data_IF_370154434935
#
_entry.id   IF_370154434935
#
_cell.length_a   1.000
_cell.length_b   1.000
_cell.length_c   1.000
_cell.angle_alpha   90.00
_cell.angle_beta   90.00
_cell.angle_gamma   90.00
#
_symmetry.space_group_name_H-M   'P 1'
#
loop_
_entity.id
_entity.type
_entity.pdbx_description
1 polymer ?
#
# COMPACT_ATOMS: atom_id res chain seq x y z
N UNK A 1 -57.33 -20.35 -20.29
CA UNK A 1 -56.43 -21.56 -20.99
C UNK A 1 -54.81 -20.91 -21.20
N UNK A 2 -54.43 -20.23 -20.71
CA UNK A 2 -53.15 -20.39 -20.94
C UNK A 2 -52.51 -19.92 -19.54
N UNK A 3 -51.54 -20.43 -19.58
CA UNK A 3 -50.32 -20.43 -18.42
C UNK A 3 -49.40 -19.33 -18.35
N UNK A 4 -49.48 -18.54 -17.56
CA UNK A 4 -47.68 -17.69 -17.45
C UNK A 4 -46.99 -18.30 -16.89
N UNK A 5 -46.01 -18.83 -17.37
CA UNK A 5 -44.65 -19.21 -16.62
C UNK A 5 -43.93 -18.50 -16.24
N UNK A 6 -44.25 -17.99 -14.77
CA UNK A 6 -42.76 -16.98 -14.13
C UNK A 6 -41.95 -17.96 -13.40
N UNK A 7 -41.05 -17.83 -14.49
CA UNK A 7 -39.50 -18.64 -14.02
C UNK A 7 -39.16 -17.36 -13.27
N UNK A 8 -38.65 -17.28 -12.07
CA UNK A 8 -37.87 -17.10 -10.46
C UNK A 8 -36.64 -16.93 -10.79
N UNK A 9 -36.17 -15.87 -10.87
CA UNK A 9 -34.61 -16.37 -10.85
C UNK A 9 -34.06 -16.29 -9.70
N UNK A 10 -33.73 -18.00 -9.66
CA UNK A 10 -33.37 -18.24 -8.26
C UNK A 10 -31.44 -18.37 -7.88
N UNK A 11 -30.96 -17.13 -8.70
CA UNK A 11 -29.92 -16.61 -8.36
C UNK A 11 -29.24 -15.79 -7.39
N UNK A 12 -30.22 -15.48 -6.11
CA UNK A 12 -30.11 -14.61 -5.08
C UNK A 12 -30.33 -15.02 -3.80
N UNK A 13 -29.92 -16.10 -3.68
CA UNK A 13 -30.27 -17.10 -2.48
C UNK A 13 -29.68 -18.10 -1.97
N UNK A 14 -27.70 -17.09 -1.19
CA UNK A 14 -27.56 -17.61 -0.41
C UNK A 14 -26.94 -16.68 0.61
N UNK A 15 -27.01 -15.40 0.80
CA UNK A 15 -26.32 -14.72 1.64
C UNK A 15 -26.86 -14.78 3.06
N UNK A 16 -26.81 -15.76 3.47
CA UNK A 16 -27.29 -16.07 4.54
C UNK A 16 -26.06 -15.52 5.82
N UNK A 17 -26.47 -14.13 6.97
CA UNK A 17 -25.44 -13.67 7.46
C UNK A 17 -25.15 -15.04 8.43
N UNK A 18 -23.81 -15.35 8.61
CA UNK A 18 -22.83 -16.15 8.88
C UNK A 18 -22.26 -16.86 8.39
N UNK A 19 -22.00 -16.99 7.20
CA UNK A 19 -21.41 -18.01 6.43
C UNK A 19 -20.31 -17.28 6.05
N UNK A 20 -18.91 -17.46 6.41
CA UNK A 20 -17.62 -16.83 5.99
C UNK A 20 -17.17 -17.85 5.01
N UNK A 21 -17.52 -18.92 4.85
CA UNK A 21 -17.23 -19.95 3.43
C UNK A 21 -17.80 -19.29 2.51
N UNK A 22 -19.05 -18.91 2.48
CA UNK A 22 -20.13 -17.91 1.22
C UNK A 22 -19.10 -16.47 0.76
N UNK A 23 -19.01 -15.68 2.28
CA UNK A 23 -18.31 -14.89 1.80
C UNK A 23 -16.79 -14.60 0.93
N UNK A 24 -15.98 -15.62 1.84
CA UNK A 24 -14.83 -15.97 0.95
C UNK A 24 -14.69 -16.29 -0.62
N UNK A 25 -15.75 -17.36 -1.22
CA UNK A 25 -15.90 -17.66 -2.45
C UNK A 25 -16.07 -16.14 -3.36
N UNK A 26 -17.25 -15.62 -2.52
CA UNK A 26 -17.71 -14.09 -3.24
C UNK A 26 -16.61 -13.36 -3.50
N UNK A 27 -15.19 -13.32 -2.64
CA UNK A 27 -14.38 -12.19 -2.48
C UNK A 27 -13.87 -12.98 -3.74
N UNK A 28 -12.97 -13.80 -4.00
CA UNK A 28 -12.32 -14.70 -4.89
C UNK A 28 -13.14 -14.79 -6.10
N UNK A 29 -14.07 -15.03 -6.62
CA UNK A 29 -15.09 -15.22 -7.55
C UNK A 29 -14.78 -13.60 -8.13
N UNK A 30 -15.39 -13.07 -7.26
CA UNK A 30 -14.43 -11.34 -7.62
C UNK A 30 -13.49 -10.99 -8.08
N UNK A 31 -12.21 -11.12 -7.60
CA UNK A 31 -11.40 -11.06 -7.99
C UNK A 31 -10.70 -11.97 -9.31
N UNK A 32 -11.30 -12.79 -9.31
CA UNK A 32 -10.81 -13.57 -10.65
C UNK A 32 -12.00 -13.09 -11.83
N UNK A 33 -13.30 -12.02 -11.71
CA UNK A 33 -13.83 -11.58 -12.39
C UNK A 33 -13.59 -10.51 -13.05
N UNK A 34 -12.91 -9.70 -12.12
CA UNK A 34 -12.05 -8.51 -12.06
C UNK A 34 -10.37 -8.64 -12.93
N UNK A 35 -10.05 -9.82 -13.01
CA UNK A 35 -8.63 -10.13 -14.19
C UNK A 35 -7.54 -10.14 -12.43
N UNK A 36 -8.16 -9.69 -11.56
CA UNK A 36 -6.46 -9.84 -10.69
C UNK A 36 -6.49 -10.78 -10.25
N UNK A 37 -6.94 -11.90 -9.72
CA UNK A 37 -6.53 -13.29 -9.59
C UNK A 37 -6.27 -14.38 -10.42
N UNK A 38 -5.25 -14.51 -10.94
CA UNK A 38 -4.99 -15.26 -12.33
C UNK A 38 -4.00 -16.51 -11.80
N UNK A 39 -3.20 -16.56 -10.38
CA UNK A 39 -2.86 -17.63 -9.94
C UNK A 39 -3.71 -18.61 -9.50
N UNK A 40 -3.56 -20.09 -10.28
CA UNK A 40 -4.49 -21.29 -9.36
C UNK A 40 -4.15 -21.66 -8.14
N UNK A 41 -3.03 -21.15 -8.32
CA UNK A 41 -2.33 -21.75 -6.17
C UNK A 41 -2.87 -20.64 -5.46
N UNK A 42 -2.47 -19.68 -6.01
CA UNK A 42 -3.02 -18.44 -5.05
C UNK A 42 -4.78 -18.26 -4.87
N UNK A 43 -5.46 -18.69 -5.95
CA UNK A 43 -6.60 -18.99 -5.65
C UNK A 43 -6.86 -19.78 -4.80
N UNK A 44 -6.50 -21.10 -4.70
CA UNK A 44 -6.66 -22.13 -3.97
C UNK A 44 -6.36 -21.31 -2.59
N UNK A 45 -5.29 -20.80 -2.08
CA UNK A 45 -4.81 -20.43 -0.97
C UNK A 45 -5.55 -19.18 0.03
N UNK A 46 -6.47 -18.46 -1.53
CA UNK A 46 -7.39 -17.37 -0.76
C UNK A 46 -8.69 -18.11 -0.32
N UNK A 47 -8.60 -19.15 -1.32
CA UNK A 47 -10.24 -19.67 -1.20
C UNK A 47 -10.31 -20.47 0.62
N UNK A 48 -9.16 -20.95 0.65
CA UNK A 48 -8.96 -22.03 1.95
C UNK A 48 -8.93 -20.72 3.20
N UNK A 49 -8.22 -19.97 3.18
CA UNK A 49 -7.75 -18.54 4.46
C UNK A 49 -8.98 -18.01 4.89
N UNK A 50 -8.94 -18.49 5.96
CA UNK A 50 -10.36 -17.92 7.09
C UNK A 50 -9.46 -16.79 7.57
N UNK A 51 -9.63 -15.38 7.13
CA UNK A 51 -9.06 -14.05 7.22
C UNK A 51 -9.61 -13.68 8.65
N UNK A 52 -10.82 -14.36 8.96
CA UNK A 52 -11.45 -14.33 10.41
C UNK A 52 -10.82 -14.76 11.51
N UNK A 53 -9.99 -15.46 11.76
CA UNK A 53 -9.05 -16.14 12.71
C UNK A 53 -8.15 -14.86 12.44
N UNK A 54 -7.24 -14.43 11.18
CA UNK A 54 -5.86 -13.23 11.73
C UNK A 54 -6.30 -11.96 11.97
N UNK A 55 -7.92 -11.73 11.74
CA UNK A 55 -8.42 -10.62 12.15
C UNK A 55 -9.92 -10.45 13.15
N UNK A 56 -10.02 -11.37 14.10
CA UNK A 56 -11.27 -11.23 14.86
C UNK A 56 -11.71 -9.92 15.83
N UNK A 57 -11.18 -9.00 15.11
CA UNK A 57 -11.38 -7.49 15.79
C UNK A 57 -11.41 -7.02 14.68
N UNK A 58 -11.76 -6.01 14.22
CA UNK A 58 -11.51 -4.97 13.21
C UNK A 58 -12.33 -3.36 13.32
N UNK A 59 -11.35 -2.44 13.16
CA UNK A 59 -11.93 -1.09 13.52
C UNK A 59 -12.83 -0.26 12.30
N UNK A 60 -13.75 0.16 12.37
CA UNK A 60 -14.55 0.82 11.17
C UNK A 60 -14.72 2.21 11.82
N UNK A 61 -14.44 2.90 10.62
CA UNK A 61 -14.74 4.45 10.93
C UNK A 61 -16.13 5.00 11.11
N UNK A 62 -16.42 5.69 12.15
CA UNK A 62 -17.67 5.70 12.18
C UNK A 62 -18.08 7.81 11.51
N UNK A 63 -16.86 8.21 11.37
CA UNK A 63 -17.04 9.62 11.60
C UNK A 63 -17.04 10.14 9.76
N UNK A 64 -17.37 10.97 9.39
CA UNK A 64 -17.27 11.24 8.29
C UNK A 64 -15.97 12.00 7.74
N UNK A 65 -15.51 11.98 6.26
CA UNK A 65 -14.14 12.29 6.08
C UNK A 65 -13.59 13.91 6.35
N UNK A 66 -12.40 14.11 7.20
CA UNK A 66 -12.50 15.28 7.12
C UNK A 66 -12.79 15.52 8.96
N UNK A 67 -13.34 14.59 9.56
CA UNK A 67 -13.61 14.82 10.68
C UNK A 67 -12.63 14.76 12.01
N UNK A 68 -11.80 15.83 12.92
CA UNK A 68 -10.85 15.52 14.13
C UNK A 68 -11.33 15.93 15.45
N UNK A 69 -11.19 15.05 16.32
CA UNK A 69 -11.17 13.95 15.87
C UNK A 69 -11.79 12.83 15.34
N UNK A 70 -11.46 11.38 14.67
CA UNK A 70 -11.80 10.82 13.93
C UNK A 70 -12.55 9.57 15.41
N UNK A 71 -13.67 9.13 14.63
CA UNK A 71 -14.47 8.22 15.79
C UNK A 71 -13.98 7.15 15.31
N UNK A 72 -13.55 6.24 15.72
CA UNK A 72 -13.46 4.69 15.26
C UNK A 72 -14.50 3.90 16.32
N UNK A 73 -14.76 2.46 15.76
CA UNK A 73 -15.53 1.55 16.20
C UNK A 73 -14.61 0.38 16.34
N UNK A 74 -14.95 -0.22 17.46
CA UNK A 74 -13.82 -1.67 17.40
C UNK A 74 -14.84 -2.50 17.02
N UNK A 75 -15.30 -3.20 16.46
CA UNK A 75 -15.96 -4.52 16.23
C UNK A 75 -14.94 -6.13 16.27
N UNK A 76 -15.83 -6.50 17.11
CA UNK A 76 -15.41 -8.28 17.34
C UNK A 76 -16.22 -9.26 17.05
N UNK A 77 -15.87 -10.04 15.98
CA UNK A 77 -15.93 -11.19 15.16
C UNK A 77 -17.06 -11.86 16.00
N UNK A 78 -16.86 -12.48 17.62
CA UNK A 78 -17.16 -13.17 18.51
C UNK A 78 -18.42 -12.90 18.97
N UNK A 79 -18.76 -11.21 18.84
CA UNK A 79 -19.77 -10.82 19.62
C UNK A 79 -21.29 -10.71 18.45
N UNK A 80 -22.21 -11.07 18.84
CA UNK A 80 -23.56 -11.36 18.16
C UNK A 80 -24.20 -10.06 17.51
N UNK A 81 -23.64 -8.89 17.79
CA UNK A 81 -24.42 -7.76 17.51
C UNK A 81 -23.55 -6.94 16.56
N UNK A 82 -21.82 -7.42 16.59
CA UNK A 82 -20.66 -7.10 15.18
C UNK A 82 -21.02 -8.08 14.47
N UNK A 83 -21.17 -9.24 14.80
CA UNK A 83 -20.85 -9.92 13.50
C UNK A 83 -21.23 -10.03 11.79
N UNK A 84 -21.87 -10.02 11.32
CA UNK A 84 -22.35 -9.15 10.33
C UNK A 84 -21.76 -8.63 9.78
N UNK A 85 -21.66 -6.87 10.55
CA UNK A 85 -20.59 -5.71 9.88
C UNK A 85 -19.58 -6.04 9.68
N UNK A 86 -18.96 -6.82 11.05
CA UNK A 86 -17.40 -7.49 11.08
C UNK A 86 -17.17 -8.36 10.18
N UNK A 87 -18.22 -9.08 9.40
CA UNK A 87 -18.07 -10.06 8.63
C UNK A 87 -17.82 -9.37 7.14
N UNK A 88 -18.88 -8.79 6.99
CA UNK A 88 -18.41 -7.90 6.02
C UNK A 88 -17.28 -6.53 5.54
N UNK A 89 -16.93 -6.29 6.49
CA UNK A 89 -15.53 -5.48 6.15
C UNK A 89 -14.42 -6.47 6.10
N UNK A 90 -14.63 -7.86 7.22
CA UNK A 90 -13.35 -8.59 6.66
C UNK A 90 -12.94 -9.72 5.56
N UNK A 91 -14.40 -9.93 5.01
CA UNK A 91 -14.29 -10.50 3.70
C UNK A 91 -14.62 -9.38 2.61
N UNK A 92 -14.57 -8.15 2.90
CA UNK A 92 -14.90 -7.07 1.78
C UNK A 92 -13.54 -7.70 0.47
N UNK A 93 -12.46 -7.53 1.00
CA UNK A 93 -11.01 -7.42 0.52
C UNK A 93 -10.36 -6.08 0.56
N UNK A 94 -11.22 -5.23 1.05
CA UNK A 94 -10.32 -4.06 1.67
C UNK A 94 -9.51 -4.06 2.37
N UNK A 95 -8.98 -2.48 3.15
CA UNK A 95 -7.92 -2.80 3.94
C UNK A 95 -8.78 -2.86 5.12
N UNK A 96 -8.10 -3.67 6.32
CA UNK A 96 -8.69 -3.43 7.49
C UNK A 96 -7.60 -2.93 8.66
N UNK A 97 -8.03 -2.50 9.35
CA UNK A 97 -7.41 -2.05 10.65
C UNK A 97 -7.76 -2.74 11.69
N UNK A 98 -6.79 -2.82 12.36
CA UNK A 98 -6.61 -3.91 13.88
C UNK A 98 -5.48 -3.50 14.91
N UNK A 99 -5.36 -2.06 14.78
CA UNK A 99 -4.67 -1.60 16.24
C UNK A 99 -4.35 -0.17 15.87
N UNK A 100 -5.26 0.00 16.93
CA UNK A 100 -4.63 1.80 17.06
C UNK A 100 -3.56 2.04 18.18
N UNK A 101 -2.79 2.90 17.92
CA UNK A 101 -1.71 3.84 18.96
C UNK A 101 -0.27 2.43 19.81
N UNK A 102 -0.44 1.19 18.90
CA UNK A 102 0.04 0.48 19.48
C UNK A 102 -0.42 -0.57 20.71
N UNK A 103 -1.37 -0.44 21.05
CA UNK A 103 -2.40 -0.94 22.06
C UNK A 103 -2.30 -2.65 21.23
N UNK A 104 -2.04 -3.74 22.59
CA UNK A 104 -2.19 -5.11 22.67
C UNK A 104 -3.16 -5.22 21.69
N UNK A 105 -3.54 -5.91 20.76
CA UNK A 105 -4.82 -6.27 19.82
C UNK A 105 -5.86 -7.24 21.16
N UNK A 106 -5.11 -7.88 22.05
CA UNK A 106 -5.83 -8.91 22.85
C UNK A 106 -6.66 -7.40 24.32
N UNK A 107 -6.06 -6.57 24.04
CA UNK A 107 -6.34 -5.66 25.61
C UNK A 107 -7.15 -4.70 24.92
N UNK A 108 -7.31 -4.26 23.24
CA UNK A 108 -8.22 -3.26 22.72
C UNK A 108 -9.93 -3.63 23.14
N UNK A 109 -10.68 -2.46 23.65
CA UNK A 109 -11.72 -2.58 23.95
C UNK A 109 -12.75 -2.53 22.90
N UNK A 110 -13.73 -3.20 22.91
CA UNK A 110 -15.02 -3.35 22.01
C UNK A 110 -16.04 -2.02 22.07
N UNK A 111 -16.13 -1.21 21.04
CA UNK A 111 -16.79 -0.05 21.10
C UNK A 111 -16.27 1.35 20.35
N UNK A 112 -17.18 2.31 20.58
CA UNK A 112 -16.56 3.65 19.69
C UNK A 112 -15.34 4.09 20.78
N UNK A 113 -14.29 4.62 19.76
CA UNK A 113 -13.17 5.17 20.46
C UNK A 113 -12.93 6.40 19.34
N UNK A 114 -12.21 7.52 20.34
CA UNK A 114 -12.31 8.77 19.37
C UNK A 114 -10.47 8.88 19.36
N UNK A 115 -10.59 10.17 18.15
CA UNK A 115 -8.78 10.19 17.90
C UNK A 115 -7.89 8.16 18.14
N UNK A 116 -6.80 9.02 18.28
CA UNK A 116 -5.57 7.94 18.08
C UNK A 116 -5.47 7.43 16.57
N UNK A 117 -3.99 6.98 16.27
CA UNK A 117 -3.25 6.68 15.12
C UNK A 117 -3.58 4.99 14.89
N UNK A 118 -3.93 4.70 13.30
CA UNK A 118 -3.76 3.15 13.24
C UNK A 118 -2.08 2.86 13.18
N UNK A 119 -2.11 2.15 14.07
CA UNK A 119 -0.73 1.08 14.12
C UNK A 119 -0.37 -0.23 12.93
N UNK A 120 -1.43 -0.97 12.96
CA UNK A 120 -1.56 -1.94 12.17
C UNK A 120 -2.90 -2.33 11.31
N UNK A 121 -2.34 -2.47 10.43
CA UNK A 121 -3.73 -3.02 9.59
C UNK A 121 -3.63 -4.22 8.35
N UNK A 122 -4.48 -5.02 7.75
CA UNK A 122 -4.51 -6.12 6.42
C UNK A 122 -4.71 -4.83 5.82
N UNK A 123 -3.81 -5.23 4.65
CA UNK A 123 -3.75 -4.58 3.76
C UNK A 123 -4.93 -5.07 2.42
N UNK A 124 -5.48 -3.98 1.48
CA UNK A 124 -6.76 -4.11 0.71
C UNK A 124 -6.12 -5.67 -0.15
N UNK A 125 -6.84 -6.67 -0.59
CA UNK A 125 -6.59 -8.09 -0.81
C UNK A 125 -5.90 -8.09 -2.36
N UNK A 126 -6.63 -7.28 -3.39
CA UNK A 126 -6.33 -7.05 -5.07
C UNK A 126 -5.09 -6.49 -4.67
N UNK A 127 -4.13 -5.48 -4.05
CA UNK A 127 -2.73 -5.81 -4.06
C UNK A 127 -1.67 -6.58 -3.32
N UNK A 128 -2.41 -6.95 -2.29
CA UNK A 128 -1.72 -7.98 -1.68
C UNK A 128 -1.28 -9.67 -2.90
N UNK A 129 -3.11 -9.32 -3.06
CA UNK A 129 -2.46 -10.43 -4.70
C UNK A 129 -1.94 -10.10 -5.80
N UNK A 130 -1.33 -9.23 -6.25
CA UNK A 130 -0.99 -8.31 -7.41
C UNK A 130 0.47 -8.74 -7.14
N UNK A 131 1.06 -8.31 -5.57
CA UNK A 131 1.85 -8.44 -5.05
C UNK A 131 2.93 -9.56 -5.19
N UNK A 132 1.83 -10.41 -4.39
CA UNK A 132 2.14 -11.92 -4.00
C UNK A 132 2.39 -12.83 -5.79
N UNK A 133 2.10 -12.13 -7.13
CA UNK A 133 1.72 -13.22 -7.99
C UNK A 133 3.31 -12.33 -9.11
N UNK A 134 3.55 -11.14 -9.10
CA UNK A 134 4.48 -10.52 -9.04
C UNK A 134 5.90 -11.04 -8.76
N UNK A 135 5.84 -11.70 -7.55
CA UNK A 135 7.07 -12.51 -6.70
C UNK A 135 7.19 -13.17 -7.36
N UNK A 136 5.94 -14.32 -7.80
CA UNK A 136 6.22 -15.40 -8.71
C UNK A 136 7.42 -16.57 -7.47
N UNK A 137 6.12 -16.83 -6.72
CA UNK A 137 6.32 -17.52 -5.76
C UNK A 137 6.12 -19.11 -6.27
N UNK A 138 7.25 -19.96 -5.48
CA UNK A 138 7.47 -21.27 -5.90
C UNK A 138 6.90 -22.31 -4.80
N UNK A 139 6.93 -23.20 -4.81
CA UNK A 139 7.02 -24.35 -3.58
C UNK A 139 8.52 -24.49 -3.20
N UNK A 140 8.71 -24.49 -1.81
CA UNK A 140 10.33 -24.60 -1.46
C UNK A 140 10.56 -23.62 -1.33
N UNK A 141 10.77 -22.20 -2.43
CA UNK A 141 11.22 -20.59 -2.21
C UNK A 141 11.10 -20.27 -0.43
N UNK A 142 12.49 -19.94 0.16
CA UNK A 142 12.35 -19.19 1.26
C UNK A 142 11.84 -17.55 1.31
N UNK A 143 10.81 -17.57 1.57
CA UNK A 143 10.17 -16.02 1.99
C UNK A 143 10.13 -15.38 3.02
N UNK A 144 10.69 -14.13 2.94
CA UNK A 144 10.69 -13.45 4.29
C UNK A 144 9.52 -12.11 4.00
N UNK A 145 8.47 -11.61 4.72
CA UNK A 145 7.64 -10.73 4.85
C UNK A 145 7.79 -9.68 5.83
N UNK A 146 8.39 -8.29 5.56
CA UNK A 146 8.94 -7.23 6.29
C UNK A 146 7.60 -6.44 6.95
N UNK A 147 7.20 -5.76 7.79
CA UNK A 147 6.28 -5.14 8.65
C UNK A 147 4.70 -5.94 8.61
N UNK A 148 4.99 -7.31 8.73
CA UNK A 148 4.23 -8.17 8.32
C UNK A 148 2.65 -7.90 9.42
N UNK A 149 2.49 -7.19 9.53
CA UNK A 149 1.40 -6.88 10.85
C UNK A 149 0.28 -8.40 11.37
N UNK A 150 -0.99 -8.35 10.84
CA UNK A 150 -1.76 -9.33 11.61
C UNK A 150 -1.36 -10.42 10.47
N UNK A 151 -0.64 -10.72 9.57
CA UNK A 151 0.00 -12.00 9.15
C UNK A 151 -0.52 -12.46 7.53
N UNK A 152 -1.55 -11.77 7.54
CA UNK A 152 -2.35 -11.85 6.20
C UNK A 152 -1.30 -12.27 4.92
N UNK A 153 -0.66 -11.89 4.13
CA UNK A 153 0.06 -12.09 3.27
C UNK A 153 0.96 -13.27 3.55
N UNK A 154 1.69 -13.37 4.87
CA UNK A 154 2.60 -14.74 4.93
C UNK A 154 1.65 -15.62 4.92
N UNK A 155 0.73 -15.72 5.58
CA UNK A 155 -0.17 -16.75 5.43
C UNK A 155 -0.43 -17.15 3.92
N UNK A 156 -1.05 -16.58 2.91
CA UNK A 156 -0.83 -16.90 1.78
C UNK A 156 0.56 -17.27 1.40
N UNK A 157 1.96 -16.50 1.51
CA UNK A 157 2.45 -16.53 1.01
C UNK A 157 3.55 -18.30 1.47
N UNK A 158 2.77 -18.56 2.98
CA UNK A 158 3.16 -19.79 3.76
C UNK A 158 2.45 -20.95 2.86
N UNK A 159 1.18 -20.58 2.25
CA UNK A 159 0.43 -21.62 1.99
C UNK A 159 1.07 -22.00 0.18
N UNK A 160 1.51 -21.09 -0.42
CA UNK A 160 2.76 -21.37 -1.58
C UNK A 160 4.13 -21.89 -1.57
N UNK A 161 4.98 -21.64 -0.93
CA UNK A 161 6.07 -21.78 -0.34
C UNK A 161 6.30 -23.04 0.20
N UNK A 162 5.17 -23.44 0.85
CA UNK A 162 5.02 -24.96 1.96
C UNK A 162 5.65 -24.78 3.56
N UNK A 163 5.45 -25.37 4.37
CA UNK A 163 5.41 -24.96 5.67
C UNK A 163 7.32 -24.70 6.14
N UNK A 164 6.99 -24.09 6.90
CA UNK A 164 8.24 -23.36 7.31
C UNK A 164 9.38 -22.62 6.77
N UNK A 165 8.81 -22.18 5.51
CA UNK A 165 9.52 -21.98 4.43
C UNK A 165 9.57 -20.07 4.80
N UNK A 166 8.53 -19.75 5.42
CA UNK A 166 7.94 -18.35 4.92
C UNK A 166 8.56 -17.66 6.35
N UNK A 167 8.71 -16.49 6.85
CA UNK A 167 9.10 -15.71 8.23
C UNK A 167 8.43 -14.36 8.29
N UNK A 168 7.79 -14.03 8.89
CA UNK A 168 7.00 -12.57 8.77
C UNK A 168 7.95 -11.85 10.36
N UNK A 169 8.78 -10.58 9.74
CA UNK A 169 9.16 -9.64 10.77
C UNK A 169 7.83 -8.28 11.09
N UNK A 170 7.66 -8.18 12.22
CA UNK A 170 6.79 -7.19 13.20
C UNK A 170 7.59 -6.43 13.90
N UNK A 171 7.57 -5.03 14.16
CA UNK A 171 8.47 -4.40 14.93
C UNK A 171 7.03 -4.35 16.88
N UNK A 172 6.29 -4.41 16.48
CA UNK A 172 4.90 -4.40 17.29
C UNK A 172 5.31 -5.77 17.91
N UNK A 173 5.82 -5.88 19.17
CA UNK A 173 6.24 -7.26 19.93
C UNK A 173 4.67 -7.96 20.10
N UNK A 174 3.93 -7.66 20.49
CA UNK A 174 2.55 -7.87 21.17
C UNK A 174 2.14 -8.16 19.58
N UNK A 175 1.75 -7.44 18.45
CA UNK A 175 1.15 -7.91 17.07
C UNK A 175 1.80 -9.16 16.88
N UNK A 176 3.20 -9.06 16.69
CA UNK A 176 4.15 -10.40 16.34
C UNK A 176 3.66 -11.66 16.83
N UNK A 177 3.34 -11.72 18.46
CA UNK A 177 2.76 -12.24 18.80
C UNK A 177 1.17 -13.01 18.66
N UNK A 178 0.38 -11.77 18.39
CA UNK A 178 -1.05 -11.90 18.12
C UNK A 178 -0.94 -13.14 16.94
N UNK A 179 -0.02 -12.28 15.68
CA UNK A 179 -0.21 -12.99 14.36
C UNK A 179 0.22 -14.29 14.47
N UNK A 180 1.55 -14.80 15.50
CA UNK A 180 1.97 -16.06 15.43
C UNK A 180 0.77 -16.93 15.43
N UNK A 181 0.27 -16.41 17.41
CA UNK A 181 -0.86 -17.47 17.44
C UNK A 181 -1.97 -17.58 16.39
N UNK A 182 -2.66 -16.87 15.87
CA UNK A 182 -3.43 -17.11 14.66
C UNK A 182 -3.09 -17.68 13.80
N UNK A 183 -2.06 -17.62 13.38
CA UNK A 183 -0.99 -18.24 12.19
C UNK A 183 -1.12 -20.37 12.75
N UNK A 184 -0.83 -20.02 13.33
CA UNK A 184 -0.38 -21.59 14.72
C UNK A 184 -1.90 -22.45 14.37
N UNK A 185 -3.08 -20.97 14.95
CA UNK A 185 -4.39 -21.37 14.86
C UNK A 185 -4.47 -22.08 13.45
N UNK A 186 -4.73 -21.64 12.20
CA UNK A 186 -4.65 -21.63 11.31
C UNK A 186 -3.95 -22.54 10.63
N UNK A 187 -3.09 -23.48 11.15
CA UNK A 187 -2.31 -24.45 10.56
C UNK A 187 -1.09 -23.93 9.31
N UNK A 188 -0.56 -22.79 9.67
CA UNK A 188 -0.26 -21.94 8.45
C UNK A 188 1.48 -22.02 8.06
N UNK A 189 1.71 -22.73 8.97
CA UNK A 189 3.34 -22.94 9.15
C UNK A 189 4.30 -22.03 8.99
N UNK A 190 3.92 -21.09 9.00
CA UNK A 190 4.78 -19.97 9.06
C UNK A 190 5.44 -18.99 10.21
N UNK A 191 6.50 -18.53 10.57
CA UNK A 191 7.03 -18.18 11.35
C UNK A 191 7.04 -16.75 11.75
N UNK A 192 6.18 -16.00 13.13
CA UNK A 192 6.83 -14.89 13.37
C UNK A 192 7.87 -14.13 14.23
N UNK A 193 8.44 -13.04 13.85
CA UNK A 193 9.88 -12.84 14.40
C UNK A 193 9.44 -10.99 14.90
N UNK A 194 9.54 -10.64 16.17
CA UNK A 194 9.76 -9.42 16.60
C UNK A 194 10.88 -9.22 16.48
N UNK A 195 11.30 -7.99 15.33
CA UNK A 195 12.37 -7.11 14.91
C UNK A 195 12.37 -6.12 14.38
N UNK A 196 13.35 -5.06 13.86
CA UNK A 196 13.27 -4.59 13.10
C UNK A 196 12.71 -4.99 11.10
N UNK A 197 11.83 -4.52 10.57
CA UNK A 197 12.06 -4.50 9.23
C UNK A 197 13.19 -4.21 8.72
N UNK A 198 14.26 -3.02 8.55
CA UNK A 198 15.20 -3.01 8.19
C UNK A 198 16.00 -3.37 8.34
N UNK A 199 16.04 -4.52 9.56
CA UNK A 199 17.63 -5.25 9.58
C UNK A 199 17.01 -6.89 8.68
N UNK A 200 15.83 -7.03 8.25
CA UNK A 200 14.98 -8.45 7.68
C UNK A 200 15.52 -9.39 8.87
N UNK A 201 15.68 -10.45 8.51
CA UNK A 201 15.76 -11.58 9.24
C UNK A 201 17.34 -12.91 8.81
N UNK A 202 18.63 -11.97 9.48
CA UNK A 202 19.33 -12.40 8.69
C UNK A 202 19.68 -14.54 9.29
N UNK A 203 19.26 -15.01 10.11
CA UNK A 203 19.15 -16.50 10.88
C UNK A 203 18.53 -17.79 9.57
N UNK A 204 17.47 -17.10 8.50
CA UNK A 204 17.28 -17.49 7.52
C UNK A 204 17.57 -17.77 6.28
N UNK A 205 18.88 -16.28 6.32
CA UNK A 205 18.57 -15.74 4.69
C UNK A 205 19.95 -17.09 4.46
N UNK A 206 19.91 -16.85 3.01
CA UNK A 206 18.97 -16.16 2.23
C UNK A 206 17.92 -16.92 1.51
N UNK A 207 17.27 -15.92 1.31
CA UNK A 207 15.50 -15.93 0.63
C UNK A 207 15.57 -15.50 -0.59
N UNK A 208 14.65 -16.44 -1.05
CA UNK A 208 14.30 -16.67 -2.79
C UNK A 208 13.33 -15.13 -2.74
N UNK A 209 12.76 -15.23 -1.89
CA UNK A 209 11.04 -14.04 -2.18
C UNK A 209 11.54 -12.99 -0.56
N UNK A 210 11.60 -11.46 -0.85
CA UNK A 210 11.64 -11.02 0.07
C UNK A 210 10.38 -9.72 0.10
N UNK A 211 9.40 -9.79 0.56
CA UNK A 211 8.29 -8.90 0.38
C UNK A 211 8.38 -7.76 1.39
N UNK A 212 8.26 -6.32 1.05
CA UNK A 212 8.00 -5.47 2.05
C UNK A 212 6.30 -5.03 2.58
N UNK A 213 5.67 -5.07 3.31
CA UNK A 213 4.40 -4.48 3.56
C UNK A 213 4.60 -3.25 4.36
N UNK A 214 5.26 -2.49 4.17
CA UNK A 214 6.24 -1.59 4.45
C UNK A 214 6.44 -0.27 3.46
N UNK A 215 6.58 1.21 3.14
CA UNK A 215 6.86 1.87 2.46
C UNK A 215 8.30 2.17 2.94
N UNK A 216 9.56 2.20 2.47
CA UNK A 216 10.70 3.06 2.55
C UNK A 216 11.07 3.94 1.71
N UNK A 217 11.96 4.88 2.38
CA UNK A 217 12.87 5.81 1.34
C UNK A 217 13.68 5.04 0.50
N UNK A 218 14.64 4.51 0.95
CA UNK A 218 15.30 3.72 -0.05
C UNK A 218 15.38 2.08 0.55
N UNK A 219 16.56 1.46 -0.35
CA UNK A 219 16.53 0.07 -0.33
C UNK A 219 17.50 -0.38 0.77
N UNK A 220 16.74 -1.16 2.41
CA UNK A 220 18.22 -1.17 2.80
C UNK A 220 19.08 -1.97 2.46
N UNK A 221 20.19 -1.98 3.15
CA UNK A 221 21.63 -2.95 2.26
C UNK A 221 21.11 -4.78 3.24
N UNK A 222 20.56 -4.30 4.29
CA UNK A 222 20.62 -5.64 4.81
C UNK A 222 19.53 -7.05 3.79
N UNK A 223 18.62 -6.41 3.41
CA UNK A 223 17.65 -6.74 2.49
C UNK A 223 18.49 -7.40 1.03
N UNK A 224 19.41 -6.46 0.46
CA UNK A 224 20.17 -6.88 -0.17
C UNK A 224 21.35 -8.47 0.03
N UNK A 225 21.62 -8.15 1.19
CA UNK A 225 22.72 -9.25 1.14
C UNK A 225 21.53 -10.57 1.65
N UNK A 226 20.92 -10.38 2.35
CA UNK A 226 19.15 -11.50 2.57
C UNK A 226 18.83 -11.99 0.85
N UNK A 227 19.07 -11.32 0.13
CA UNK A 227 18.29 -12.19 -1.15
C UNK A 227 19.54 -13.10 -1.59
N UNK A 228 18.53 -14.44 -2.37
CA UNK A 228 19.30 -15.30 -2.74
C UNK A 228 19.50 -14.74 -4.71
N UNK A 229 20.63 -15.49 -4.50
CA UNK A 229 20.52 -15.54 -6.19
C UNK A 229 19.88 -15.91 -6.86
N UNK A 230 18.88 -14.92 -8.05
CA UNK A 230 17.71 -15.63 -8.64
C UNK A 230 16.51 -15.23 -8.25
N UNK A 231 17.05 -14.40 -7.02
CA UNK A 231 15.77 -13.49 -5.89
C UNK A 231 15.04 -12.79 -6.02
N UNK A 232 14.04 -12.36 -5.85
CA UNK A 232 13.43 -10.90 -5.70
C UNK A 232 12.81 -10.34 -4.49
N UNK A 233 13.15 -9.06 -4.62
CA UNK A 233 12.40 -8.52 -3.54
C UNK A 233 11.58 -7.08 -4.12
N UNK A 234 9.92 -7.23 -3.32
CA UNK A 234 9.13 -6.31 -3.86
C UNK A 234 9.23 -4.99 -2.90
N UNK A 235 9.14 -3.82 -2.98
CA UNK A 235 8.71 -3.07 -1.61
C UNK A 235 8.09 -1.66 -2.61
N UNK A 236 7.59 -0.71 -1.49
CA UNK A 236 7.14 0.41 -2.07
C UNK A 236 8.34 1.62 -1.65
N UNK A 237 8.84 2.04 -2.58
CA UNK A 237 9.69 3.55 -2.23
C UNK A 237 8.65 4.75 -2.13
N UNK A 238 8.80 5.19 -0.70
CA UNK A 238 8.25 6.35 -0.57
C UNK A 238 9.26 7.58 -0.59
N UNK A 239 7.96 8.90 -0.94
CA UNK A 239 8.18 9.99 -0.70
C UNK A 239 8.28 10.73 0.33
N UNK A 240 8.34 11.72 0.78
CA UNK A 240 8.29 12.75 1.98
C UNK A 240 6.25 12.98 1.88
N UNK A 241 6.10 13.06 0.95
CA UNK A 241 4.59 13.21 0.59
C UNK A 241 3.76 11.92 0.33
N UNK A 242 2.78 11.58 0.58
CA UNK A 242 2.00 10.28 0.32
C UNK A 242 1.23 10.53 -0.93
N UNK A 243 1.35 11.28 -2.11
CA UNK A 243 1.08 11.15 -2.97
C UNK A 243 1.89 10.34 -4.10
N UNK A 244 1.73 8.94 -4.27
CA UNK A 244 1.66 7.94 -5.21
C UNK A 244 3.10 7.51 -5.01
N UNK A 245 3.54 6.65 -4.57
CA UNK A 245 4.77 6.07 -4.28
C UNK A 245 5.18 5.20 -5.07
N UNK A 246 6.34 4.62 -5.54
CA UNK A 246 7.14 3.83 -6.23
C UNK A 246 6.94 2.49 -5.92
N UNK A 247 6.61 1.12 -6.69
CA UNK A 247 6.95 -0.29 -6.31
C UNK A 247 8.10 -0.15 -7.29
N UNK A 248 8.68 -0.38 -6.20
CA UNK A 248 10.25 -1.18 -6.64
C UNK A 248 10.22 -3.12 -6.66
N UNK A 249 10.58 -3.00 -7.77
CA UNK A 249 11.01 -4.36 -7.83
C UNK A 249 12.23 -4.71 -7.95
N UNK A 250 13.38 -5.21 -7.48
CA UNK A 250 14.46 -6.01 -7.52
C UNK A 250 14.51 -7.09 -7.34
N UNK A 251 15.56 -7.49 -8.28
CA UNK A 251 15.96 -9.43 -8.89
C UNK A 251 17.58 -9.08 -8.76
N UNK A 252 18.03 -9.92 -7.90
CA UNK A 252 19.26 -10.50 -7.83
C UNK A 252 19.58 -11.58 -8.99
N UNK A 253 20.53 -11.22 -9.69
CA UNK A 253 20.34 -12.10 -11.10
C UNK A 253 21.23 -13.55 -10.08
N UNK A 254 21.45 -14.92 -11.34
CA UNK A 254 21.92 -15.69 -10.93
C UNK A 254 23.55 -15.74 -10.90
N UNK A 255 24.24 -15.08 -11.46
CA UNK A 255 25.60 -14.18 -11.40
C UNK A 255 26.09 -13.24 -9.89
N UNK A 256 24.70 -12.56 -9.34
CA UNK A 256 24.67 -11.75 -8.07
C UNK A 256 24.46 -10.35 -8.28
N UNK A 257 24.33 -9.98 -9.35
CA UNK A 257 24.02 -8.40 -10.20
C UNK A 257 22.93 -8.11 -9.59
N UNK A 258 22.52 -6.96 -9.00
CA UNK A 258 21.17 -6.57 -8.59
C UNK A 258 20.69 -5.46 -9.79
N UNK A 259 18.94 -5.89 -10.00
CA UNK A 259 18.95 -5.03 -11.24
C UNK A 259 17.46 -4.61 -10.27
N UNK A 260 17.39 -2.91 -10.42
CA UNK A 260 16.44 -2.59 -9.42
C UNK A 260 15.34 -1.57 -10.36
N UNK A 261 14.52 -2.18 -10.61
CA UNK A 261 12.87 -1.15 -11.27
C UNK A 261 11.55 -0.38 -10.59
N UNK A 262 11.86 0.57 -10.46
CA UNK A 262 10.94 1.77 -10.15
C UNK A 262 9.56 2.07 -11.16
N UNK A 263 8.44 1.79 -10.98
CA UNK A 263 7.23 1.76 -11.65
C UNK A 263 6.18 2.98 -10.31
N UNK A 264 5.95 3.34 -10.84
CA UNK A 264 4.76 4.64 -10.73
C UNK A 264 3.49 3.56 -10.62
N UNK A 265 2.77 3.48 -9.53
CA UNK A 265 1.08 2.74 -9.35
C UNK A 265 0.23 3.22 -8.86
N UNK A 266 -1.31 3.11 -9.02
CA UNK A 266 -2.13 3.93 -8.09
C UNK A 266 -2.15 3.33 -6.81
N UNK A 267 -1.11 2.25 -5.98
CA UNK A 267 -0.98 2.02 -4.84
C UNK A 267 0.14 1.67 -4.57
N UNK A 268 0.29 1.44 -3.12
CA UNK A 268 1.96 1.45 -2.34
C UNK A 268 1.17 0.90 -0.74
N UNK A 269 2.24 0.37 0.01
CA UNK A 269 2.21 0.33 0.73
C UNK A 269 2.94 1.39 2.03
N UNK A 270 2.04 1.51 3.50
CA UNK A 270 2.58 2.46 3.89
C UNK A 270 3.80 2.83 4.13
N UNK A 271 3.99 3.97 4.64
CA UNK A 271 5.33 4.46 4.67
C UNK A 271 5.80 4.07 6.03
N UNK A 272 7.06 3.53 6.77
CA UNK A 272 7.65 3.22 7.86
C UNK A 272 6.67 3.34 9.02
N UNK A 273 6.96 5.13 9.15
CA UNK A 273 6.80 5.92 10.16
C UNK A 273 5.24 6.53 9.78
N UNK A 274 4.94 6.09 8.70
CA UNK A 274 2.98 6.64 8.75
C UNK A 274 2.35 7.93 8.35
N UNK A 275 1.23 8.25 7.19
CA UNK A 275 1.40 9.23 7.00
C UNK A 275 0.11 8.74 7.83
N UNK A 276 -0.62 10.39 8.65
CA UNK A 276 -1.62 10.87 8.67
C UNK A 276 -2.51 11.82 7.07
N UNK A 277 -3.43 10.29 6.25
CA UNK A 277 -4.24 10.89 5.46
C UNK A 277 -5.24 12.15 5.67
N UNK A 278 -5.07 12.26 7.21
CA UNK A 278 -5.97 13.69 7.61
C UNK A 278 -5.54 14.59 7.47
N UNK A 279 -3.92 15.16 7.02
CA UNK A 279 -4.07 15.88 6.53
C UNK A 279 -3.84 16.44 5.18
N UNK A 280 -3.77 15.76 4.45
CA UNK A 280 -4.47 15.99 2.57
C UNK A 280 -5.69 16.86 2.72
N UNK A 281 -6.83 16.05 3.31
CA UNK A 281 -7.87 16.03 3.70
C UNK A 281 -8.50 17.69 4.46
N UNK A 282 -7.36 18.11 5.49
CA UNK A 282 -7.56 19.04 5.71
C UNK A 282 -7.02 20.29 4.97
N UNK A 283 -6.13 19.64 4.71
CA UNK A 283 -5.47 20.96 3.46
C UNK A 283 -6.59 21.42 2.74
N UNK A 284 -7.19 20.70 2.12
CA UNK A 284 -8.61 20.58 0.96
C UNK A 284 -9.38 21.25 1.37
N UNK A 285 -9.93 21.43 2.57
CA UNK A 285 -10.79 22.31 3.52
C UNK A 285 -10.37 23.76 3.25
N UNK A 286 -9.73 23.78 3.88
CA UNK A 286 -8.71 25.08 3.58
C UNK A 286 -8.35 25.69 1.80
N UNK A 287 -8.14 24.80 1.36
CA UNK A 287 -8.21 25.88 0.02
C UNK A 287 -9.95 26.25 -0.42
N UNK A 288 -10.74 25.00 -0.03
CA UNK A 288 -12.25 25.59 -0.58
C UNK A 288 -12.63 27.28 -0.04
N UNK A 289 -12.08 27.20 1.16
CA UNK A 289 -12.57 28.90 1.59
C UNK A 289 -11.54 29.80 1.26
N UNK A 290 -10.54 29.61 0.45
CA UNK A 290 -9.65 30.73 0.33
C UNK A 290 -9.30 30.54 -1.44
N UNK A 291 -9.85 31.98 -1.71
CA UNK A 291 -9.72 32.38 -3.47
C UNK A 291 -8.22 32.49 -3.52
N UNK A 292 -7.77 31.39 -4.88
CA UNK A 292 -6.81 31.83 -5.52
C UNK A 292 -6.68 33.01 -6.48
N UNK A 293 -5.74 33.09 -6.63
CA UNK A 293 -5.17 34.55 -7.90
C UNK A 293 -5.33 33.29 -8.92
N UNK A 294 -6.26 34.08 -9.99
CA UNK A 294 -6.08 33.60 -11.58
C UNK A 294 -5.23 33.41 -12.39
N UNK A 295 -4.78 32.70 -12.59
CA UNK A 295 -3.66 32.68 -13.81
C UNK A 295 -3.77 31.81 -15.18
N UNK A 296 -3.78 32.36 -16.26
CA UNK A 296 -3.79 31.55 -17.54
C UNK A 296 -2.71 30.49 -17.57
N UNK A 297 -2.74 29.48 -18.37
CA UNK A 297 -2.21 28.35 -18.44
C UNK A 297 -2.04 27.25 -19.63
N UNK A 298 -1.05 27.09 -20.45
CA UNK A 298 -1.43 26.77 -21.50
C UNK A 298 -1.15 24.71 -21.30
N UNK A 299 -0.71 24.80 -19.96
CA UNK A 299 -0.42 23.29 -19.35
C UNK A 299 -1.55 22.44 -18.96
N UNK A 300 -1.71 21.35 -19.47
CA UNK A 300 -2.87 20.16 -19.26
C UNK A 300 -1.93 19.10 -18.46
N UNK A 301 -2.52 19.52 -17.45
CA UNK A 301 -1.69 18.38 -16.07
C UNK A 301 -1.61 16.51 -16.58
N UNK A 302 -0.94 15.92 -16.87
CA UNK A 302 -1.49 14.35 -17.31
C UNK A 302 -2.38 13.90 -16.46
N UNK A 303 -3.18 12.73 -16.87
CA UNK A 303 -4.20 12.41 -16.23
C UNK A 303 -3.39 11.72 -15.19
N UNK A 304 -4.69 11.42 -13.80
CA UNK A 304 -4.18 10.28 -12.43
C UNK A 304 -3.25 9.49 -12.92
N UNK A 305 -3.71 8.82 -14.14
CA UNK A 305 -3.03 7.15 -14.54
C UNK A 305 -1.76 7.62 -14.97
N UNK A 306 -1.22 8.46 -15.28
CA UNK A 306 0.06 9.15 -15.60
C UNK A 306 0.94 8.72 -14.90
N UNK A 307 1.34 7.39 -14.09
CA UNK A 307 1.84 6.96 -13.00
C UNK A 307 3.23 7.49 -13.33
N UNK A 308 4.47 7.54 -14.36
CA UNK A 308 5.13 7.98 -14.43
C UNK A 308 5.93 9.02 -14.43
N UNK A 309 4.86 10.00 -14.54
CA UNK A 309 5.18 11.78 -14.35
C UNK A 309 4.55 11.84 -13.07
N UNK A 310 3.51 11.04 -12.65
CA UNK A 310 3.52 11.83 -11.30
C UNK A 310 4.25 11.12 -10.06
N UNK A 311 5.29 9.80 -10.08
CA UNK A 311 6.18 9.41 -9.70
C UNK A 311 7.45 10.55 -9.63
N UNK A 312 7.43 10.89 -10.63
CA UNK A 312 9.07 11.84 -11.16
C UNK A 312 8.83 12.94 -10.55
N UNK A 313 7.21 13.28 -10.42
CA UNK A 313 6.55 15.05 -9.94
C UNK A 313 6.74 14.43 -8.64
N UNK A 314 6.36 13.49 -7.71
CA UNK A 314 6.38 12.84 -6.04
C UNK A 314 7.83 13.39 -5.37
N UNK A 315 9.26 13.00 -6.72
CA UNK A 315 10.71 12.84 -6.20
C UNK A 315 11.17 14.21 -7.14
N UNK A 316 10.89 15.22 -7.57
CA UNK A 316 11.57 16.21 -8.33
C UNK A 316 10.72 17.49 -8.03
N UNK A 317 9.65 17.49 -7.01
CA UNK A 317 8.48 18.64 -7.02
C UNK A 317 8.59 18.16 -5.35
N UNK A 318 9.47 18.36 -4.45
CA UNK A 318 8.61 17.57 -3.23
C UNK A 318 8.06 18.08 -2.14
N UNK A 319 7.33 17.69 -0.99
CA UNK A 319 6.69 18.00 -0.69
C UNK A 319 5.01 18.79 -0.64
N UNK A 320 4.94 18.29 -2.09
CA UNK A 320 3.21 18.37 -3.00
C UNK A 320 2.76 17.06 -3.17
N UNK A 321 1.04 17.48 -2.56
CA UNK A 321 0.50 16.34 -3.04
C UNK A 321 -0.31 16.86 -3.74
N UNK A 322 -0.93 16.16 -4.41
CA UNK A 322 -2.11 16.06 -5.71
C UNK A 322 -3.68 15.66 -5.32
N UNK A 323 -4.84 16.05 -5.69
CA UNK A 323 -5.99 15.32 -5.29
C UNK A 323 -6.66 15.79 -6.63
N UNK A 324 -7.07 14.30 -7.44
CA UNK A 324 -7.96 14.19 -8.23
C UNK A 324 -9.51 14.62 -7.91
N UNK A 325 -10.62 15.35 -8.62
CA UNK A 325 -11.67 15.10 -8.49
C UNK A 325 -12.79 15.46 -9.47
N UNK A 326 -13.49 14.41 -9.93
CA UNK A 326 -13.42 15.08 -11.18
C UNK A 326 -12.51 15.19 -12.04
N UNK A 327 -13.02 16.73 -13.10
CA UNK A 327 -12.24 17.11 -13.92
C UNK A 327 -11.18 18.09 -13.15
N UNK A 328 -11.00 18.38 -11.86
CA UNK A 328 -10.85 19.18 -10.70
C UNK A 328 -9.16 18.47 -10.25
N UNK A 329 -7.74 19.46 -10.89
CA UNK A 329 -6.55 19.03 -10.13
C UNK A 329 -6.29 19.73 -8.99
N UNK A 330 -6.46 19.24 -7.84
CA UNK A 330 -5.82 20.17 -6.72
C UNK A 330 -4.67 19.51 -6.20
N UNK A 331 -3.69 20.75 -6.18
CA UNK A 331 -2.09 20.63 -5.71
C UNK A 331 -1.54 21.26 -4.93
N UNK A 332 -1.29 20.49 -3.44
CA UNK A 332 -0.59 21.56 -2.07
C UNK A 332 0.56 21.31 -1.90
N UNK A 333 1.29 22.20 -1.59
CA UNK A 333 2.79 22.33 -0.95
C UNK A 333 2.00 22.74 0.66
N UNK A 334 1.79 21.64 1.76
CA UNK A 334 1.41 22.07 3.17
C UNK A 334 2.46 23.03 3.84
N UNK A 335 3.85 22.57 3.93
CA UNK A 335 4.49 23.08 4.48
C UNK A 335 4.96 24.78 4.56
N UNK A 336 4.26 25.21 2.97
CA UNK A 336 4.45 26.39 2.77
C UNK A 336 3.09 27.25 2.43
N UNK A 337 1.74 26.73 2.64
CA UNK A 337 0.33 27.01 2.52
C UNK A 337 0.37 27.00 1.64
N UNK A 338 1.02 26.72 0.42
CA UNK A 338 1.11 27.20 -1.22
C UNK A 338 0.00 25.96 -1.76
N UNK A 339 -0.63 26.72 -2.90
CA UNK A 339 -1.39 25.63 -3.94
C UNK A 339 -1.72 25.65 -4.87
N UNK A 340 -2.76 24.62 -5.93
CA UNK A 340 -2.74 25.56 -7.06
C UNK A 340 -3.76 24.24 -7.52
N UNK A 341 -5.43 24.88 -8.19
CA UNK A 341 -6.26 24.84 -8.22
C UNK A 341 -6.53 24.89 -9.79
N UNK A 342 -6.86 23.59 -11.17
CA UNK A 342 -6.86 23.78 -12.09
C UNK A 342 -8.19 22.90 -12.30
N UNK A 343 -9.36 23.68 -12.86
CA UNK A 343 -11.05 23.16 -13.56
C UNK A 343 -10.46 22.78 -14.77
N UNK A 344 -11.45 22.00 -15.43
CA UNK A 344 -11.65 21.40 -16.52
C UNK A 344 -11.68 22.73 -17.85
N UNK A 345 -10.18 22.82 -18.74
CA UNK A 345 -10.81 22.78 -19.85
C UNK A 345 -10.83 24.49 -20.22
N UNK A 346 -10.42 25.65 -19.26
CA UNK A 346 -11.05 27.25 -19.21
C UNK A 346 -9.41 27.81 -19.54
N UNK A 347 -8.17 26.81 -19.79
CA UNK A 347 -7.32 27.73 -19.60
C UNK A 347 -6.37 28.44 -18.17
N UNK A 348 -7.03 28.43 -17.35
CA UNK A 348 -7.25 29.21 -16.20
C UNK A 348 -6.33 28.12 -14.62
N UNK A 349 -5.91 28.37 -13.88
CA UNK A 349 -5.66 27.79 -12.90
C UNK A 349 -5.23 29.03 -11.58
N UNK A 350 -6.17 28.74 -10.67
CA UNK A 350 -5.97 29.46 -9.52
C UNK A 350 -4.78 28.95 -8.35
N UNK A 351 -3.99 29.92 -7.99
CA UNK A 351 -2.48 30.07 -7.31
C UNK A 351 -2.79 30.70 -5.97
N UNK A 352 -1.69 30.25 -5.23
CA UNK A 352 -1.92 30.99 -3.76
C UNK A 352 -0.71 30.56 -3.05
N UNK A 353 -0.05 31.51 -2.25
CA UNK A 353 1.46 31.32 -1.24
C UNK A 353 2.28 31.83 -2.08
N UNK A 354 3.62 31.86 -1.67
CA UNK A 354 4.82 32.04 -1.72
C UNK A 354 5.39 31.36 -2.81
N UNK A 355 5.08 29.57 -2.91
CA UNK A 355 5.59 28.83 -4.50
C UNK A 355 4.51 28.86 -5.08
N UNK A 356 5.29 29.05 -6.54
CA UNK A 356 4.14 28.72 -7.86
C UNK A 356 4.15 27.02 -8.19
N UNK A 357 3.49 26.27 -7.28
CA UNK A 357 3.30 24.91 -7.81
C UNK A 357 3.28 24.40 -8.87
N UNK A 358 2.18 25.13 -9.61
CA UNK A 358 1.69 24.70 -11.09
C UNK A 358 3.33 25.12 -11.83
N UNK A 359 3.49 26.16 -11.44
CA UNK A 359 5.20 26.59 -12.83
C UNK A 359 5.91 25.27 -12.45
N UNK A 360 6.43 25.01 -11.14
CA UNK A 360 6.81 23.69 -10.91
C UNK A 360 6.64 22.48 -11.65
N UNK A 361 5.42 22.27 -11.60
CA UNK A 361 5.05 20.37 -12.47
C UNK A 361 5.04 20.76 -13.49
N UNK A 362 4.79 22.03 -14.59
CA UNK A 362 4.85 22.52 -15.86
C UNK A 362 6.13 21.92 -16.02
N UNK A 363 7.20 22.44 -15.30
CA UNK A 363 9.01 22.54 -15.56
C UNK A 363 8.79 20.88 -15.97
N UNK A 364 8.89 20.36 -14.51
CA UNK A 364 8.56 18.50 -14.73
C UNK A 364 8.40 18.11 -15.84
N UNK A 365 6.37 18.07 -16.25
CA UNK A 365 6.21 17.88 -17.38
C UNK A 365 7.00 17.94 -18.57
N UNK A 366 7.72 19.68 -18.64
CA UNK A 366 8.19 19.40 -19.55
C UNK A 366 9.98 18.43 -19.77
N UNK A 367 10.36 18.46 -18.59
CA UNK A 367 11.54 17.56 -18.37
C UNK A 367 11.25 15.88 -18.57
N UNK A 368 10.04 15.17 -18.06
CA UNK A 368 9.64 14.20 -18.76
C UNK A 368 8.78 13.89 -19.82
N UNK A 369 8.77 14.58 -20.61
CA UNK A 369 8.56 14.72 -22.19
C UNK A 369 9.68 14.50 -23.31
N UNK A 370 10.48 15.45 -22.27
CA UNK A 370 12.34 15.28 -23.30
C UNK A 370 12.70 13.64 -22.91
N UNK A 371 12.55 13.56 -21.37
CA UNK A 371 12.76 12.07 -21.16
C UNK A 371 12.15 10.76 -22.27
N UNK A 372 10.85 11.25 -22.95
CA UNK A 372 10.44 10.38 -23.78
C UNK A 372 9.23 9.86 -22.76
N UNK A 373 8.62 10.63 -22.20
CA UNK A 373 7.37 10.23 -21.06
C UNK A 373 7.78 8.72 -20.50
N UNK A 374 8.88 8.34 -19.17
CA UNK A 374 8.87 7.12 -18.61
C UNK A 374 8.40 6.94 -18.38
N UNK A 375 7.52 5.56 -17.82
CA UNK A 375 6.54 4.85 -17.10
C UNK A 375 7.74 4.61 -15.72
N UNK A 376 9.48 3.80 -16.34
CA UNK A 376 10.43 2.66 -15.84
C UNK A 376 11.55 3.65 -15.23
N UNK A 377 11.76 3.38 -14.49
CA UNK A 377 13.23 3.97 -13.74
C UNK A 377 14.15 2.92 -13.20
N UNK A 378 15.07 3.46 -12.95
CA UNK A 378 15.98 1.99 -12.99
C UNK A 378 17.12 2.37 -11.46
N UNK A 379 17.13 1.82 -10.53
CA UNK A 379 17.51 2.46 -9.03
C UNK A 379 18.70 1.81 -9.15
N UNK A 380 20.27 2.78 -9.23
CA UNK A 380 21.69 2.25 -8.82
C UNK A 380 21.67 1.91 -7.41
N UNK A 381 22.23 0.96 -7.03
CA UNK A 381 22.10 0.34 -5.71
C UNK A 381 23.60 0.88 -5.37
N UNK A 382 24.55 0.96 -4.59
CA UNK A 382 25.96 1.35 -4.64
C UNK A 382 26.65 0.25 -3.78
N UNK A 383 27.29 -0.55 -3.91
CA UNK A 383 28.11 -2.05 -3.36
C UNK A 383 28.32 -1.44 -1.94
N UNK A 384 29.07 -0.30 -2.00
CA UNK A 384 29.38 0.26 -1.02
C UNK A 384 28.38 1.12 0.58
N UNK A 385 26.84 0.54 -0.01
CA UNK A 385 26.01 1.30 0.82
C UNK A 385 26.09 2.40 0.56
N UNK A 386 26.33 3.40 -0.42
CA UNK A 386 26.63 5.08 -0.63
C UNK A 386 24.89 5.22 -0.89
N UNK A 387 24.75 6.36 -1.41
CA UNK A 387 23.89 7.14 -1.93
C UNK A 387 22.86 6.18 -3.42
N UNK A 388 21.89 5.97 -3.01
CA UNK A 388 20.94 5.41 -4.33
C UNK A 388 20.60 7.00 -5.03
N UNK A 389 20.65 6.02 -6.43
CA UNK A 389 20.52 7.15 -7.59
C UNK A 389 19.26 6.41 -8.27
N UNK A 390 17.62 7.09 -9.20
CA UNK A 390 17.15 6.61 -9.92
C UNK A 390 17.25 7.74 -11.10
N UNK A 391 16.89 6.28 -12.28
CA UNK A 391 17.39 7.15 -13.43
C UNK A 391 16.27 6.78 -14.60
N UNK A 392 15.58 7.61 -15.47
CA UNK A 392 15.07 6.80 -16.81
C UNK A 392 15.67 6.41 -17.68
N UNK A 393 17.42 6.36 -17.69
CA UNK A 393 17.57 5.94 -18.79
C UNK A 393 19.38 6.61 -18.65
N UNK A 394 20.05 6.50 -19.93
CA UNK A 394 21.08 6.50 -20.17
C UNK A 394 21.08 7.92 -21.24
N UNK A 395 20.53 8.41 -21.10
CA UNK A 395 20.25 9.78 -22.78
C UNK A 395 20.48 10.86 -21.64
N UNK A 396 21.29 11.91 -22.16
CA UNK A 396 21.28 13.19 -21.88
C UNK A 396 19.65 14.36 -21.20
N UNK A 397 18.70 13.76 -21.75
CA UNK A 397 17.22 14.34 -21.49
C UNK A 397 16.45 13.07 -19.96
N UNK A 398 17.08 12.03 -19.76
CA UNK A 398 16.69 11.23 -18.95
C UNK A 398 16.73 11.95 -17.64
N UNK A 399 15.88 11.82 -16.72
CA UNK A 399 15.16 12.32 -15.76
C UNK A 399 16.40 11.25 -14.47
N UNK A 400 16.63 11.92 -13.63
CA UNK A 400 17.52 11.68 -12.38
C UNK A 400 16.76 12.21 -10.91
N UNK A 401 17.61 11.64 -9.97
CA UNK A 401 16.74 12.11 -8.43
C UNK A 401 17.57 11.26 -7.67
N UNK A 402 17.98 11.11 -6.22
CA UNK A 402 18.31 10.76 -5.35
C UNK A 402 17.30 10.32 -4.68
N UNK A 403 17.26 9.10 -3.84
CA UNK A 403 16.33 8.65 -3.31
C UNK A 403 17.15 9.02 -1.35
N UNK A 404 15.79 9.13 -1.37
CA UNK A 404 16.36 9.95 0.36
C UNK A 404 16.81 8.91 1.46
N UNK A 405 17.53 9.37 1.87
CA UNK A 405 18.51 8.20 3.45
C UNK A 405 17.55 7.83 3.92
N UNK A 406 17.47 6.97 4.71
CA UNK A 406 16.38 6.00 5.92
C UNK A 406 16.34 7.10 6.99
N UNK A 407 17.20 7.74 7.46
CA UNK A 407 17.17 8.88 8.28
C UNK A 407 16.25 10.32 8.10
N UNK A 408 16.07 10.15 7.10
CA UNK A 408 15.10 11.17 6.42
C UNK A 408 13.42 11.02 6.73
N UNK A 409 13.08 10.26 7.39
CA UNK A 409 11.67 10.24 7.08
C UNK A 409 10.95 11.28 8.27
N UNK A 410 9.99 12.09 8.01
CA UNK A 410 9.10 12.16 9.38
C UNK A 410 8.63 11.36 10.15
N UNK A 411 9.14 11.57 11.67
CA UNK A 411 8.01 10.74 12.61
C UNK A 411 9.08 9.70 13.13
N UNK A 412 10.34 9.73 13.12
CA UNK A 412 10.82 8.70 14.03
C UNK A 412 11.04 9.53 15.65
N UNK A 413 10.32 8.58 16.31
CA UNK A 413 11.11 8.77 17.95
C UNK A 413 12.32 9.09 17.49
N UNK A 414 12.85 10.09 18.24
CA UNK A 414 13.86 10.73 18.83
C UNK A 414 14.46 9.34 19.98
#
# INVERSE_FOLDING_TARGET
>A
VVGSDSGTDDSLVDAQPGNAAGARRTLVERLQADGVLTDPRLREALSRLDRGVLLPRAYVRRSEPGTDPVVWELLDGTHPNDRAEWQELVYSGESVLVQRDGEPPESQVRGAVSGGRMTAMSTFIPYTVEVLQRMRIAAGHGYLDLGTGPGVSLALAAALTGPRRAVGVERDEHMAAFAQNNLERLGAGATMVAGDALDGHAPRAPYDRIHSGIGVPCLPSAWMDQLAPGGRLLTTLTTRTPSWPGRCLVTRTATGRIEAVLEGGPRGHRPLYGYTWLTAQHHLHRIADRPGRPRTTTFTPPADEAYGFWLSAAYLVPGVFRHFQADTLAVVAPEDDSWAVAGPGDGTVHVHGPRDVWAELENIHNLWTRAGSPDRFYVDIPADGGQQHVTSGTGPDALQWVLPPLAAMPGQPA
#
